data_IF_656116911273
#
_entry.id   IF_656116911273
#
_cell.length_a   1.000
_cell.length_b   1.000
_cell.length_c   1.000
_cell.angle_alpha   90.00
_cell.angle_beta   90.00
_cell.angle_gamma   90.00
#
_symmetry.space_group_name_H-M   'P 1'
#
loop_
_entity.id
_entity.type
_entity.pdbx_description
1 polymer ?
#
# COMPACT_ATOMS: atom_id res chain seq x y z
N UNK A 1 -34.47 20.25 -1.81
CA UNK A 1 -32.93 20.13 -0.90
C UNK A 1 -32.62 18.61 -0.18
N UNK A 2 -34.09 17.44 -0.76
CA UNK A 2 -33.73 16.56 0.35
C UNK A 2 -32.84 15.38 -0.56
N UNK A 3 -33.24 16.03 -2.07
CA UNK A 3 -32.61 15.04 -3.14
C UNK A 3 -31.39 15.92 -3.36
N UNK A 4 -30.50 16.75 -3.20
CA UNK A 4 -29.09 17.57 -2.70
C UNK A 4 -28.39 16.63 -2.41
N UNK A 5 -28.81 16.76 -1.10
CA UNK A 5 -28.15 15.68 0.31
C UNK A 5 -28.54 14.44 -0.04
N UNK A 6 -29.62 13.84 -0.97
CA UNK A 6 -29.24 12.54 -1.00
C UNK A 6 -28.04 12.05 -2.02
N UNK A 7 -28.13 12.78 -2.98
CA UNK A 7 -27.17 13.10 -4.29
C UNK A 7 -25.39 13.10 -3.76
N UNK A 8 -25.27 14.18 -2.72
CA UNK A 8 -24.22 14.26 -1.90
C UNK A 8 -23.19 12.77 -1.60
N UNK A 9 -24.57 12.00 -0.93
CA UNK A 9 -24.38 11.09 0.01
C UNK A 9 -24.07 9.87 -0.59
N UNK A 10 -24.96 9.71 -2.02
CA UNK A 10 -24.23 8.97 -2.73
C UNK A 10 -22.80 8.82 -3.48
N UNK A 11 -22.77 10.36 -3.89
CA UNK A 11 -21.13 10.64 -4.52
C UNK A 11 -19.55 10.18 -3.57
N UNK A 12 -20.79 10.88 -2.20
CA UNK A 12 -19.72 10.46 -1.27
C UNK A 12 -18.87 9.22 -0.84
N UNK A 13 -19.72 8.17 -0.57
CA UNK A 13 -20.33 6.58 -1.13
C UNK A 13 -19.49 6.22 -2.45
N UNK A 14 -19.46 6.63 -3.09
CA UNK A 14 -18.41 6.26 -4.30
C UNK A 14 -17.33 6.78 -4.31
N UNK A 15 -17.10 7.54 -3.84
CA UNK A 15 -15.55 8.70 -4.10
C UNK A 15 -15.37 7.66 -2.76
N UNK A 16 -15.45 7.50 -1.74
CA UNK A 16 -14.96 6.45 -0.67
C UNK A 16 -15.26 4.84 -1.06
N UNK A 17 -15.67 4.45 -1.58
CA UNK A 17 -15.75 2.63 -2.58
C UNK A 17 -14.56 3.34 -3.54
N UNK A 18 -14.50 4.07 -3.96
CA UNK A 18 -13.19 3.82 -5.28
C UNK A 18 -11.86 4.42 -4.35
N UNK A 19 -11.86 5.10 -3.58
CA UNK A 19 -10.43 5.45 -2.60
C UNK A 19 -10.22 4.03 -1.99
N UNK A 20 -11.02 2.98 -1.51
CA UNK A 20 -11.00 1.86 -1.20
C UNK A 20 -10.23 0.92 -1.87
N UNK A 21 -10.53 1.35 -3.12
CA UNK A 21 -10.40 -0.09 -4.37
C UNK A 21 -9.22 0.05 -4.84
N UNK A 22 -8.61 1.28 -4.72
CA UNK A 22 -7.21 1.76 -5.35
C UNK A 22 -5.88 1.55 -4.28
N UNK A 23 -6.54 1.81 -2.50
CA UNK A 23 -5.77 2.10 -1.86
C UNK A 23 -5.88 0.15 -1.61
N UNK A 24 -6.14 -0.41 -1.84
CA UNK A 24 -6.49 -2.03 -2.12
C UNK A 24 -5.32 -2.75 -3.06
N UNK A 25 -5.39 -2.14 -3.87
CA UNK A 25 -4.84 -2.46 -5.22
C UNK A 25 -3.22 -2.27 -4.69
N UNK A 26 -3.08 -0.47 -4.42
CA UNK A 26 -1.89 -0.50 -3.94
C UNK A 26 -1.02 -1.28 -2.91
N UNK A 27 -1.98 -2.13 -1.67
CA UNK A 27 -1.36 -2.72 -0.81
C UNK A 27 -0.74 -4.19 -1.67
N UNK A 28 -1.55 -4.54 -2.70
CA UNK A 28 -1.01 -5.57 -3.53
C UNK A 28 0.13 -5.30 -4.20
N UNK A 29 0.40 -4.10 -4.71
CA UNK A 29 1.32 -3.87 -5.06
C UNK A 29 2.60 -3.64 -4.19
N UNK A 30 1.73 -3.21 -3.09
CA UNK A 30 3.12 -3.22 -1.90
C UNK A 30 3.86 -4.44 -1.62
N UNK A 31 3.07 -5.05 -1.42
CA UNK A 31 3.42 -6.99 -0.65
C UNK A 31 4.84 -7.33 -1.42
N UNK A 32 4.08 -6.95 -3.10
CA UNK A 32 4.99 -7.82 -4.08
C UNK A 32 6.00 -6.85 -4.64
N UNK A 33 6.19 -5.72 -4.21
CA UNK A 33 7.67 -4.64 -4.04
C UNK A 33 8.43 -5.36 -2.88
N UNK A 34 7.75 -6.27 -1.83
CA UNK A 34 8.42 -6.81 -0.74
C UNK A 34 8.94 -8.04 -0.59
N UNK A 35 8.18 -8.43 -1.90
CA UNK A 35 9.00 -9.95 -2.21
C UNK A 35 10.46 -9.54 -3.40
N UNK A 36 9.91 -8.48 -3.96
CA UNK A 36 11.07 -8.23 -4.94
C UNK A 36 12.44 -8.00 -3.94
N UNK A 37 12.14 -7.19 -3.17
CA UNK A 37 13.29 -6.62 -2.85
C UNK A 37 13.61 -7.58 -1.29
N UNK A 38 13.01 -8.32 -1.41
CA UNK A 38 13.99 -9.75 -0.11
C UNK A 38 14.46 -10.29 -1.36
N UNK A 39 14.26 -10.49 -2.49
CA UNK A 39 14.89 -11.42 -3.28
C UNK A 39 15.94 -10.81 -3.78
N UNK A 40 16.00 -9.66 -4.00
CA UNK A 40 17.34 -8.56 -4.55
C UNK A 40 18.19 -8.94 -3.32
N UNK A 41 17.72 -8.97 -2.30
CA UNK A 41 18.67 -8.84 -1.34
C UNK A 41 19.48 -10.19 -0.97
N UNK A 42 18.14 -11.16 -1.03
CA UNK A 42 19.00 -12.55 -1.32
C UNK A 42 20.19 -12.51 -2.08
N UNK A 43 19.74 -12.14 -2.96
CA UNK A 43 20.95 -12.38 -4.58
C UNK A 43 22.31 -11.36 -4.12
N UNK A 44 22.01 -10.23 -3.55
CA UNK A 44 23.42 -9.12 -3.30
C UNK A 44 24.30 -9.74 -2.02
N UNK A 45 23.53 -10.70 -1.12
CA UNK A 45 24.30 -11.52 0.43
C UNK A 45 25.02 -12.30 -0.53
N UNK A 46 24.35 -13.05 -2.20
CA UNK A 46 24.86 -14.71 -2.39
C UNK A 46 26.29 -13.68 -3.01
N UNK A 47 25.91 -12.42 -3.86
CA UNK A 47 27.19 -11.87 -4.41
C UNK A 47 28.09 -11.65 -3.75
N UNK A 48 28.17 -11.21 -2.79
CA UNK A 48 28.91 -10.75 -1.48
C UNK A 48 29.34 -11.74 -0.90
N UNK A 49 28.72 -12.91 -0.60
CA UNK A 49 29.69 -14.12 -0.33
C UNK A 49 30.42 -14.58 -1.00
N UNK A 50 30.65 -14.63 -2.25
CA UNK A 50 31.32 -14.38 -3.28
C UNK A 50 32.13 -13.91 -3.85
N UNK A 51 31.91 -12.81 -3.50
CA UNK A 51 32.85 -11.40 -3.35
C UNK A 51 32.80 -10.59 -4.81
N UNK A 52 31.95 -10.84 -5.20
CA UNK A 52 31.74 -9.90 -6.82
C UNK A 52 30.66 -8.62 -6.21
N UNK A 53 30.35 -8.33 -4.57
CA UNK A 53 29.26 -7.43 -4.54
C UNK A 53 30.01 -6.59 -3.37
N UNK A 54 29.85 -5.56 -3.16
CA UNK A 54 30.49 -4.50 -2.18
C UNK A 54 29.06 -4.64 -0.93
N UNK A 55 29.64 -3.96 0.16
CA UNK A 55 29.38 -4.23 1.53
C UNK A 55 27.68 -2.81 1.23
N UNK A 56 28.02 -2.50 0.46
CA UNK A 56 27.51 -1.01 -0.27
C UNK A 56 26.26 -1.36 -1.01
N UNK A 57 26.72 -2.34 -1.64
CA UNK A 57 25.27 -3.33 -2.38
C UNK A 57 24.81 -3.94 -1.48
N UNK A 58 24.85 -4.83 -0.38
CA UNK A 58 23.61 -5.49 -0.06
C UNK A 58 23.57 -4.12 1.37
N UNK A 59 24.02 -2.61 1.45
CA UNK A 59 23.22 -2.13 2.26
C UNK A 59 22.29 -1.42 1.72
N UNK A 60 22.16 -1.47 0.05
CA UNK A 60 21.71 -0.50 -0.12
C UNK A 60 20.29 -1.95 -0.44
N UNK A 61 20.62 -3.02 -1.05
CA UNK A 61 19.04 -3.50 -0.75
C UNK A 61 18.62 -3.93 0.37
N UNK A 62 19.47 -3.84 1.65
CA UNK A 62 18.77 -3.89 3.11
C UNK A 62 17.78 -2.46 3.09
N UNK A 63 18.27 -1.13 2.71
CA UNK A 63 17.31 -0.08 2.78
C UNK A 63 16.35 -0.02 1.71
N UNK A 64 16.44 -0.83 0.73
CA UNK A 64 14.96 -0.99 -0.56
C UNK A 64 14.10 -1.95 0.31
N UNK A 65 14.57 -3.04 1.05
CA UNK A 65 13.28 -3.91 1.48
C UNK A 65 12.67 -3.14 2.85
N UNK A 66 13.45 -2.37 3.85
CA UNK A 66 12.85 -1.37 4.32
C UNK A 66 11.82 -0.57 4.29
N UNK A 67 12.39 0.21 2.84
CA UNK A 67 11.41 1.20 2.15
C UNK A 67 10.52 0.33 1.84
N UNK A 68 10.06 -0.69 1.30
CA UNK A 68 9.22 -1.62 0.52
C UNK A 68 8.18 -1.77 2.21
N UNK A 69 8.53 -2.40 3.12
CA UNK A 69 7.87 -2.84 3.99
C UNK A 69 7.38 -1.39 4.78
N UNK A 70 7.78 -0.76 4.88
CA UNK A 70 7.20 1.09 4.94
C UNK A 70 6.01 1.34 4.12
N UNK A 71 6.67 1.27 2.72
CA UNK A 71 5.48 1.73 1.83
C UNK A 71 3.81 0.58 1.97
N UNK A 72 4.33 -0.83 2.11
CA UNK A 72 3.20 -1.95 2.44
C UNK A 72 2.15 -1.46 3.87
N UNK A 73 2.91 -0.91 4.68
CA UNK A 73 2.44 -0.23 6.20
C UNK A 73 1.35 0.50 5.91
N UNK A 74 2.27 1.79 4.76
CA UNK A 74 1.26 2.62 4.63
C UNK A 74 -0.05 2.50 3.90
N UNK A 75 0.11 2.04 2.59
CA UNK A 75 -1.05 1.45 1.59
C UNK A 75 -1.84 1.05 2.74
N UNK A 76 -1.65 -0.30 3.72
CA UNK A 76 -2.68 -0.95 4.33
C UNK A 76 -3.45 -0.14 5.14
N UNK A 77 -2.43 1.20 6.37
CA UNK A 77 -3.07 2.04 6.57
C UNK A 77 -4.20 2.83 6.18
N UNK A 78 -3.97 3.31 4.90
CA UNK A 78 -4.49 3.81 4.13
C UNK A 78 -5.75 3.10 3.59
N UNK A 79 -5.76 2.18 3.33
CA UNK A 79 -6.51 0.99 2.48
C UNK A 79 -7.75 0.98 4.18
N UNK A 80 -7.71 0.54 5.16
CA UNK A 80 -8.15 0.60 6.84
C UNK A 80 -8.76 1.51 7.01
N UNK A 81 -8.36 2.89 6.62
CA UNK A 81 -8.97 4.35 6.86
C UNK A 81 -9.63 4.36 5.56
N UNK A 82 -9.56 4.36 4.38
CA UNK A 82 -10.52 4.23 3.14
C UNK A 82 -11.99 3.53 3.71
N UNK A 83 -11.51 1.98 4.16
CA UNK A 83 -12.63 1.18 4.35
C UNK A 83 -13.54 1.52 5.67
N UNK A 84 -13.06 2.46 6.59
CA UNK A 84 -13.70 3.09 7.63
C UNK A 84 -14.49 4.81 7.71
N UNK A 85 -13.57 4.70 6.19
CA UNK A 85 -14.80 6.19 5.61
C UNK A 85 -15.95 5.54 5.07
N UNK A 86 -15.73 5.04 3.99
CA UNK A 86 -16.68 4.20 3.52
C UNK A 86 -17.99 4.03 4.23
N UNK A 87 -17.62 2.70 5.03
CA UNK A 87 -18.47 2.57 6.47
C UNK A 87 -19.31 3.27 6.85
N UNK A 88 -18.95 4.55 7.34
CA UNK A 88 -19.48 5.97 8.20
C UNK A 88 -20.42 6.65 7.13
N UNK A 89 -19.79 6.36 5.66
CA UNK A 89 -20.60 7.45 4.80
C UNK A 89 -21.72 6.35 4.47
N UNK A 90 -21.64 5.07 4.42
CA UNK A 90 -22.68 4.07 4.43
C UNK A 90 -23.56 4.05 5.56
N UNK A 91 -23.28 4.37 6.40
CA UNK A 91 -24.02 4.56 7.72
C UNK A 91 -25.10 5.46 7.61
N UNK A 92 -24.55 6.90 6.84
CA UNK A 92 -25.17 7.99 6.82
C UNK A 92 -26.17 7.47 6.40
N UNK A 93 -26.22 7.03 4.90
CA UNK A 93 -26.96 6.88 4.09
C UNK A 93 -28.57 5.68 4.47
N UNK A 94 -27.98 4.89 5.41
CA UNK A 94 -28.90 3.98 5.90
C UNK A 94 -29.06 4.39 7.29
#
# INVERSE_FOLDING_TARGET
LLQSLKDQVLLEVKNSYLSAEEARARTEVAAKAIDQARENLRIQKDRYNLQVATTTNVLDAEALLAQARRNYISARTDYATSLATLRSAMGTLF
#
